data_IF_686323394379
#
_entry.id   IF_686323394379
#
_cell.length_a   1.000
_cell.length_b   1.000
_cell.length_c   1.000
_cell.angle_alpha   90.00
_cell.angle_beta   90.00
_cell.angle_gamma   90.00
#
_symmetry.space_group_name_H-M   'P 1'
#
loop_
_entity.id
_entity.type
_entity.pdbx_description
1 polymer ?
#
# COMPACT_ATOMS: atom_id res chain seq x y z
N UNK A 1 -17.86 -5.74 16.63
CA UNK A 1 -17.96 -4.30 15.23
C UNK A 1 -17.52 -4.39 14.01
N UNK A 2 -18.48 -4.27 13.35
CA UNK A 2 -18.19 -5.16 11.59
C UNK A 2 -17.51 -3.73 10.80
N UNK A 3 -15.75 -4.26 10.21
CA UNK A 3 -15.49 -3.38 9.33
C UNK A 3 -15.62 -3.73 8.04
N UNK A 4 -15.72 -2.73 7.02
CA UNK A 4 -15.33 -2.55 5.83
C UNK A 4 -13.97 -2.53 4.88
N UNK A 5 -13.73 -3.38 4.43
CA UNK A 5 -12.34 -3.18 3.38
C UNK A 5 -12.43 -3.21 2.24
N UNK A 6 -12.08 -2.12 1.85
CA UNK A 6 -12.17 -2.15 0.06
C UNK A 6 -11.10 -2.16 -0.78
N UNK A 7 -10.37 -3.01 -1.64
CA UNK A 7 -9.20 -3.23 -2.18
C UNK A 7 -9.30 -2.07 -3.76
N UNK A 8 -8.49 -1.36 -3.68
CA UNK A 8 -8.48 -0.47 -4.76
C UNK A 8 -7.26 -1.23 -5.53
N UNK A 9 -7.96 -1.69 -6.68
CA UNK A 9 -6.98 -2.09 -7.84
C UNK A 9 -6.94 -1.63 -9.37
N UNK A 10 -6.04 -1.57 -9.91
CA UNK A 10 -5.95 -0.45 -11.77
C UNK A 10 -4.57 -0.55 -11.98
N UNK A 11 -4.51 -0.09 -13.36
CA UNK A 11 -3.48 0.17 -13.84
C UNK A 11 -2.92 1.46 -13.50
N UNK A 12 -1.42 1.76 -13.28
CA UNK A 12 -1.19 3.39 -13.22
C UNK A 12 -2.13 4.48 -14.25
N UNK A 13 -2.64 5.47 -13.20
CA UNK A 13 -3.15 6.74 -14.00
C UNK A 13 -5.32 6.17 -13.94
N UNK A 14 -5.26 4.73 -13.76
CA UNK A 14 -6.61 4.67 -13.84
C UNK A 14 -7.32 5.05 -12.75
N UNK A 15 -7.59 6.56 -12.50
CA UNK A 15 -8.23 6.96 -11.56
C UNK A 15 -8.63 6.76 -10.52
N UNK A 16 -7.83 5.69 -9.64
CA UNK A 16 -7.52 4.67 -8.43
C UNK A 16 -7.41 6.02 -7.22
N UNK A 17 -6.85 7.11 -7.25
CA UNK A 17 -6.66 8.19 -6.09
C UNK A 17 -8.30 8.93 -5.66
N UNK A 18 -8.65 8.90 -7.71
CA UNK A 18 -9.96 9.76 -7.00
C UNK A 18 -10.94 9.08 -6.53
N UNK A 19 -11.16 7.64 -6.87
CA UNK A 19 -12.03 6.85 -5.82
C UNK A 19 -11.71 6.78 -4.26
N UNK A 20 -10.49 6.24 -4.20
CA UNK A 20 -9.89 6.85 -2.71
C UNK A 20 -10.51 8.30 -2.04
N UNK A 21 -9.97 9.16 -2.99
CA UNK A 21 -10.59 10.46 -2.24
C UNK A 21 -12.17 10.90 -1.80
N UNK A 22 -12.79 9.69 -3.05
CA UNK A 22 -14.09 9.68 -2.57
C UNK A 22 -14.71 9.28 -1.30
N UNK A 23 -13.81 7.83 -0.96
CA UNK A 23 -14.17 6.82 -0.20
C UNK A 23 -14.17 7.92 1.05
N UNK A 24 -12.70 8.35 1.03
CA UNK A 24 -12.46 9.03 2.20
C UNK A 24 -12.98 10.32 2.76
N UNK A 25 -14.23 10.88 1.92
CA UNK A 25 -14.89 12.03 2.23
C UNK A 25 -16.20 11.35 2.60
N UNK A 26 -16.26 9.94 2.77
CA UNK A 26 -17.51 9.12 3.42
C UNK A 26 -16.83 8.05 4.39
N UNK A 27 -15.92 8.89 5.32
CA UNK A 27 -15.68 7.93 6.34
C UNK A 27 -14.31 6.97 6.44
N UNK A 28 -13.85 6.21 5.19
CA UNK A 28 -13.19 5.21 5.11
C UNK A 28 -11.54 6.14 5.21
N UNK A 29 -10.61 5.04 6.30
CA UNK A 29 -9.38 5.47 5.88
C UNK A 29 -8.84 4.74 5.19
N UNK A 30 -8.05 5.64 4.40
CA UNK A 30 -7.00 5.56 3.12
C UNK A 30 -5.77 4.79 3.84
N UNK A 31 -5.48 3.64 3.25
CA UNK A 31 -4.01 3.04 3.29
C UNK A 31 -3.74 3.30 2.36
N UNK A 32 -2.22 2.61 1.54
CA UNK A 32 -1.21 2.47 0.47
C UNK A 32 -0.73 1.54 0.85
N UNK A 33 -0.45 0.25 -0.28
CA UNK A 33 0.61 -0.37 -0.11
C UNK A 33 2.14 -0.06 -0.44
N UNK A 34 1.71 1.27 -1.72
CA UNK A 34 2.94 1.91 -2.08
C UNK A 34 3.50 2.74 -0.79
N UNK A 35 3.05 3.22 0.15
CA UNK A 35 3.15 3.58 1.47
C UNK A 35 4.10 2.85 2.31
N UNK A 36 4.11 1.71 2.38
CA UNK A 36 4.37 0.47 3.13
C UNK A 36 6.10 0.43 2.44
N UNK A 37 5.84 -0.15 1.02
CA UNK A 37 7.02 0.03 0.27
C UNK A 37 8.20 0.64 0.00
N UNK A 38 7.59 2.47 0.40
CA UNK A 38 8.46 3.64 0.82
C UNK A 38 8.84 3.53 2.64
N UNK A 39 8.16 3.46 3.10
CA UNK A 39 9.10 3.23 4.42
C UNK A 39 9.70 1.66 4.91
N UNK A 40 9.05 0.67 3.93
CA UNK A 40 10.52 -0.09 3.87
C UNK A 40 11.73 0.03 3.40
N UNK A 41 11.80 1.27 2.16
CA UNK A 41 12.82 1.51 1.09
C UNK A 41 13.91 2.73 2.32
N UNK A 42 13.10 3.38 2.88
CA UNK A 42 13.76 4.37 4.13
C UNK A 42 14.33 3.56 5.01
N UNK A 43 13.72 2.86 5.44
CA UNK A 43 14.79 1.59 6.65
C UNK A 43 15.77 0.95 6.20
N UNK A 44 15.94 0.92 4.62
CA UNK A 44 16.92 0.47 4.05
C UNK A 44 17.87 1.93 3.21
N UNK A 45 17.76 2.94 3.72
CA UNK A 45 18.39 3.92 3.55
C UNK A 45 18.72 3.87 1.95
N UNK A 46 17.86 3.36 1.03
CA UNK A 46 17.84 3.81 -0.17
C UNK A 46 17.29 4.92 -0.91
N UNK A 47 17.28 5.25 -1.73
CA UNK A 47 16.52 6.30 -2.65
C UNK A 47 15.23 5.58 -3.62
N UNK A 48 14.21 6.89 -3.55
CA UNK A 48 12.76 6.21 -3.55
C UNK A 48 12.81 6.66 -5.18
N UNK A 49 13.10 5.53 -5.98
CA UNK A 49 12.68 5.84 -7.27
C UNK A 49 11.99 4.53 -7.71
N UNK A 50 11.17 4.60 -8.91
CA UNK A 50 10.28 3.55 -9.19
C UNK A 50 10.83 2.53 -9.19
N UNK A 51 12.20 1.97 -9.85
CA UNK A 51 12.52 0.96 -10.14
C UNK A 51 12.93 0.26 -8.53
N UNK A 52 13.57 0.79 -7.83
CA UNK A 52 13.87 0.76 -6.12
C UNK A 52 12.33 0.28 -5.29
N UNK A 53 11.21 0.51 -5.60
CA UNK A 53 10.42 0.81 -5.08
C UNK A 53 9.51 -0.44 -6.08
N UNK A 54 9.61 -0.96 -7.08
CA UNK A 54 9.12 -2.81 -7.88
C UNK A 54 10.07 -3.37 -7.28
N UNK A 55 11.77 -3.01 -7.39
CA UNK A 55 11.97 -3.78 -6.71
C UNK A 55 12.36 -4.88 -5.44
N UNK A 56 12.11 -3.75 -4.79
CA UNK A 56 11.81 -4.20 -3.14
C UNK A 56 10.29 -5.30 -2.93
N UNK A 57 9.56 -4.39 -3.72
CA UNK A 57 8.00 -5.16 -3.41
C UNK A 57 8.30 -6.35 -4.21
N UNK A 58 8.99 -6.48 -5.18
CA UNK A 58 9.52 -8.04 -6.04
C UNK A 58 9.78 -9.34 -4.72
N UNK A 59 11.24 -8.05 -3.94
CA UNK A 59 11.88 -9.30 -3.09
C UNK A 59 11.11 -9.28 -2.36
N UNK A 60 10.16 -8.37 -1.54
CA UNK A 60 8.88 -8.49 -0.14
C UNK A 60 8.08 -10.01 -0.86
N UNK A 61 8.03 -10.08 -1.76
CA UNK A 61 6.87 -11.06 -2.27
C UNK A 61 7.19 -12.40 -2.39
N UNK A 62 8.71 -12.30 -2.37
CA UNK A 62 9.20 -13.70 -3.03
C UNK A 62 9.13 -14.17 -1.66
N UNK A 63 9.62 -13.53 -0.73
CA UNK A 63 10.09 -13.60 0.47
C UNK A 63 9.24 -13.89 1.45
N UNK A 64 7.75 -13.43 1.47
CA UNK A 64 6.60 -13.45 2.36
C UNK A 64 5.79 -13.91 1.47
N UNK A 65 5.60 -13.64 0.49
CA UNK A 65 4.65 -14.49 -0.59
C UNK A 65 3.44 -13.13 -0.71
N UNK A 66 2.16 -13.28 -1.63
CA UNK A 66 1.71 -12.56 -2.54
C UNK A 66 0.83 -11.56 -1.47
N UNK A 67 0.46 -11.85 -0.07
CA UNK A 67 0.07 -11.05 0.79
C UNK A 67 0.57 -9.54 1.86
N UNK A 68 2.08 -10.43 1.33
CA UNK A 68 2.78 -9.60 2.77
C UNK A 68 2.77 -8.06 2.77
N UNK A 69 2.43 -7.40 2.09
CA UNK A 69 2.55 -5.61 1.65
C UNK A 69 1.31 -5.61 2.50
N UNK A 70 0.36 -6.24 2.89
CA UNK A 70 -1.04 -5.75 3.59
C UNK A 70 -0.89 -6.03 4.84
N UNK A 71 0.03 -7.20 5.01
CA UNK A 71 0.54 -7.82 6.53
C UNK A 71 1.53 -6.53 7.63
N UNK A 72 2.54 -6.14 6.62
CA UNK A 72 2.93 -5.21 6.81
C UNK A 72 1.88 -3.96 7.21
N UNK A 73 1.08 -3.18 6.47
CA UNK A 73 0.22 -1.85 6.18
C UNK A 73 -0.24 -2.19 7.27
N UNK A 74 -0.87 -3.66 8.00
CA UNK A 74 -2.37 -4.02 9.00
C UNK A 74 -1.65 -2.73 10.21
N UNK A 75 -0.45 -2.55 10.69
CA UNK A 75 0.06 -2.44 11.98
C UNK A 75 -0.65 -0.59 11.86
N UNK A 76 -0.89 -0.26 10.44
CA UNK A 76 -1.05 1.36 10.50
C UNK A 76 -3.09 1.09 10.30
N UNK A 77 -3.57 0.21 10.43
CA UNK A 77 -4.40 0.62 10.43
C UNK A 77 -5.24 0.55 12.15
N UNK A 78 -5.75 1.78 12.05
CA UNK A 78 -6.33 2.35 13.39
C UNK A 78 -7.73 1.77 13.48
N UNK A 79 -8.08 0.64 14.35
CA UNK A 79 -9.47 -0.01 14.18
C UNK A 79 -10.13 0.63 15.74
#
# INVERSE_FOLDING_TARGET
MTYYIIGLTGRNASGKGKVASLLTKRSFSYHSLSDTLRTKLAEEGTEESRDNLIAIGNRLREEGGPGILADLMRKNIVT
#
